data_IF_443849981149
#
_entry.id   IF_443849981149
#
_cell.length_a   1.000
_cell.length_b   1.000
_cell.length_c   1.000
_cell.angle_alpha   90.00
_cell.angle_beta   90.00
_cell.angle_gamma   90.00
#
_symmetry.space_group_name_H-M   'P 1'
#
loop_
_entity.id
_entity.type
_entity.pdbx_description
1 polymer ?
#
# COMPACT_ATOMS: atom_id res chain seq x y z
N UNK A 1 -7.63 8.24 6.26
CA UNK A 1 -6.52 7.65 6.94
C UNK A 1 -5.74 6.56 7.52
N UNK A 2 -6.65 6.67 8.87
CA UNK A 2 -5.85 5.12 9.50
C UNK A 2 -7.10 3.99 9.16
N UNK A 3 -7.73 3.94 8.52
CA UNK A 3 -8.49 2.62 7.63
C UNK A 3 -7.90 2.11 6.50
N UNK A 4 -7.29 3.54 6.31
CA UNK A 4 -6.47 2.88 4.59
C UNK A 4 -4.92 2.36 5.25
N UNK A 5 -4.49 2.89 6.17
CA UNK A 5 -3.26 2.11 6.68
C UNK A 5 -3.83 0.83 7.52
N UNK A 6 -4.25 0.54 8.25
CA UNK A 6 -4.83 -0.62 8.74
C UNK A 6 -4.70 -1.53 7.45
N UNK A 7 -5.94 -1.48 6.31
CA UNK A 7 -5.78 -2.08 4.89
C UNK A 7 -4.53 -2.48 5.00
N UNK A 8 -3.51 -1.57 4.37
CA UNK A 8 -2.54 -1.84 4.16
C UNK A 8 -1.13 -2.98 5.10
N UNK A 9 -1.54 -2.61 6.48
CA UNK A 9 -1.16 -3.91 7.06
C UNK A 9 -1.84 -5.30 6.65
N UNK A 10 -2.88 -5.52 6.84
CA UNK A 10 -3.91 -6.28 6.38
C UNK A 10 -2.89 -7.20 4.87
N UNK A 11 -2.42 -6.43 3.78
CA UNK A 11 -2.52 -6.85 2.66
C UNK A 11 -0.39 -6.90 2.82
N UNK A 12 -0.29 -6.57 3.58
CA UNK A 12 1.49 -6.94 3.90
C UNK A 12 1.41 -8.09 4.82
N UNK A 13 0.62 -8.74 5.84
CA UNK A 13 0.45 -9.82 6.53
C UNK A 13 -0.02 -10.67 5.54
N UNK A 14 -0.87 -10.76 4.59
CA UNK A 14 -1.08 -11.44 3.52
C UNK A 14 -0.11 -11.83 2.81
N UNK A 15 0.85 -10.95 2.33
CA UNK A 15 1.72 -11.04 1.20
C UNK A 15 2.74 -12.36 2.00
N UNK A 16 3.33 -12.11 3.06
CA UNK A 16 4.28 -12.52 4.17
C UNK A 16 3.35 -13.87 4.12
N UNK A 17 2.32 -14.37 4.47
CA UNK A 17 1.73 -15.58 4.61
C UNK A 17 1.95 -16.18 3.37
N UNK A 18 1.52 -16.05 2.18
CA UNK A 18 1.63 -16.38 1.01
C UNK A 18 3.01 -16.75 0.09
N UNK A 19 4.01 -15.65 1.21
CA UNK A 19 5.84 -15.36 0.26
C UNK A 19 5.79 -17.10 0.96
N UNK A 20 5.44 -17.33 1.92
CA UNK A 20 6.00 -18.47 3.03
C UNK A 20 5.44 -19.95 2.43
N UNK A 21 4.31 -20.02 1.91
CA UNK A 21 3.71 -20.82 1.49
C UNK A 21 4.46 -21.43 -0.34
N UNK A 22 4.49 -20.02 -1.23
CA UNK A 22 4.99 -20.40 -1.98
C UNK A 22 7.12 -20.75 -1.70
N UNK A 23 7.40 -20.35 -0.88
CA UNK A 23 8.62 -21.27 -0.57
C UNK A 23 8.88 -22.66 -0.31
N UNK A 24 7.73 -22.81 0.79
CA UNK A 24 7.23 -24.27 1.27
C UNK A 24 7.52 -25.19 -0.14
N UNK A 25 6.19 -24.78 -0.85
CA UNK A 25 6.01 -25.29 -2.06
C UNK A 25 7.21 -25.39 -3.07
N UNK A 26 7.78 -24.76 -3.43
CA UNK A 26 9.01 -24.58 -3.82
C UNK A 26 9.73 -25.75 -3.93
N UNK A 27 10.33 -25.64 -2.50
CA UNK A 27 11.50 -26.66 -1.78
C UNK A 27 10.77 -28.06 -1.68
N UNK A 28 9.38 -28.27 -2.45
CA UNK A 28 8.45 -29.50 -2.55
C UNK A 28 8.68 -30.31 -4.02
N UNK A 29 9.06 -28.71 -5.01
CA UNK A 29 8.75 -29.19 -6.20
C UNK A 29 7.56 -28.37 -6.97
N UNK A 30 6.55 -28.19 -5.76
CA UNK A 30 5.50 -27.87 -6.75
C UNK A 30 5.22 -26.62 -6.79
N UNK A 31 5.83 -26.51 -8.36
CA UNK A 31 6.76 -25.09 -8.77
C UNK A 31 4.61 -24.29 -9.08
N UNK A 32 3.95 -24.79 -9.74
CA UNK A 32 2.74 -24.33 -10.06
C UNK A 32 2.18 -23.44 -8.66
N UNK A 33 1.80 -24.42 -7.51
CA UNK A 33 1.72 -23.59 -6.52
C UNK A 33 2.31 -22.37 -5.90
N UNK A 34 3.33 -22.68 -6.03
CA UNK A 34 4.52 -21.63 -6.05
C UNK A 34 4.29 -20.42 -6.71
N UNK A 35 4.21 -20.77 -7.76
CA UNK A 35 3.73 -19.59 -8.98
C UNK A 35 2.46 -18.71 -8.62
N UNK A 36 1.15 -19.47 -8.30
CA UNK A 36 0.41 -18.98 -7.99
C UNK A 36 0.48 -18.05 -6.50
N UNK A 37 0.75 -18.69 -5.48
CA UNK A 37 1.05 -17.57 -4.37
C UNK A 37 1.73 -16.52 -4.23
N UNK A 38 2.95 -16.34 -5.69
CA UNK A 38 3.54 -15.52 -5.89
C UNK A 38 2.53 -14.11 -6.44
N UNK A 39 1.97 -15.00 -7.30
CA UNK A 39 0.95 -13.83 -8.36
C UNK A 39 0.50 -13.30 -6.97
N UNK A 40 -0.22 -13.55 -6.31
CA UNK A 40 -1.45 -13.11 -5.41
C UNK A 40 -0.42 -12.23 -4.31
N UNK A 41 0.99 -12.48 -4.02
CA UNK A 41 2.01 -11.74 -2.89
C UNK A 41 1.87 -9.92 -4.64
N UNK A 42 2.06 -10.62 -5.71
CA UNK A 42 2.28 -9.30 -6.47
C UNK A 42 1.21 -8.54 -6.35
N UNK A 43 -0.37 -9.32 -6.42
CA UNK A 43 -1.42 -7.92 -6.90
C UNK A 43 -1.62 -7.26 -5.20
N UNK A 44 -1.37 -8.16 -3.97
CA UNK A 44 -1.43 -7.16 -2.96
C UNK A 44 -0.38 -6.07 -2.26
N UNK A 45 0.79 -6.68 -2.95
CA UNK A 45 1.89 -5.46 -3.47
C UNK A 45 1.31 -4.06 -4.30
N UNK A 46 0.71 -4.66 -5.24
CA UNK A 46 0.52 -3.49 -5.97
C UNK A 46 -1.00 -2.26 -5.34
N UNK A 47 -1.62 -3.40 -4.43
CA UNK A 47 -3.00 -2.78 -4.06
C UNK A 47 -2.34 -1.77 -3.02
N UNK A 48 -1.16 -2.86 -1.87
CA UNK A 48 -0.90 -2.00 -0.78
C UNK A 48 0.35 -0.21 -1.27
N UNK A 49 0.63 -0.53 -2.34
CA UNK A 49 1.38 0.57 -2.79
C UNK A 49 0.15 1.62 -3.57
N UNK A 50 -0.87 1.19 -4.27
CA UNK A 50 -1.83 2.37 -4.42
C UNK A 50 -2.26 3.26 -3.41
N UNK A 51 -2.58 2.34 -2.40
CA UNK A 51 -3.59 3.02 -1.29
C UNK A 51 -2.34 3.94 -0.38
N UNK A 52 -1.16 3.48 -0.08
CA UNK A 52 -0.20 4.06 0.15
C UNK A 52 0.01 5.82 -0.74
N UNK A 53 0.12 5.66 -1.99
CA UNK A 53 0.20 7.04 -3.03
C UNK A 53 -1.23 7.12 -2.62
N UNK A 54 -2.16 7.29 -2.39
CA UNK A 54 -3.67 8.06 -2.37
C UNK A 54 -3.47 8.39 -1.04
N UNK A 55 -2.78 8.14 -0.07
CA UNK A 55 -2.62 8.78 1.25
C UNK A 55 -1.44 9.80 1.00
N UNK A 56 -0.29 9.22 0.63
CA UNK A 56 0.06 10.47 0.15
C UNK A 56 -0.21 12.18 -1.14
N UNK A 57 -1.19 11.67 -1.27
CA UNK A 57 -1.60 12.71 -1.92
C UNK A 57 -3.18 13.53 -1.88
N UNK A 58 -3.30 12.64 -0.74
CA UNK A 58 -4.35 13.44 0.48
C UNK A 58 -3.70 14.06 1.20
N UNK A 59 -2.82 13.67 1.70
CA UNK A 59 -1.87 14.89 2.39
C UNK A 59 -1.22 15.58 1.63
N UNK A 60 -0.77 15.48 0.51
CA UNK A 60 0.15 16.51 -0.32
C UNK A 60 -1.43 18.04 -0.79
N UNK A 61 -2.20 17.66 -0.53
CA UNK A 61 -3.75 18.18 -1.43
C UNK A 61 -3.98 19.20 0.33
N UNK A 62 -3.84 18.42 1.18
CA UNK A 62 -4.23 18.91 2.47
C UNK A 62 -3.08 20.53 2.98
N UNK A 63 -2.05 20.09 2.83
CA UNK A 63 -1.12 20.79 3.16
C UNK A 63 -1.24 21.81 2.10
N UNK A 64 -1.62 21.46 0.68
CA UNK A 64 -1.63 23.04 -0.37
C UNK A 64 -2.97 23.82 0.06
N UNK A 65 -4.06 23.43 0.82
CA UNK A 65 -5.22 23.73 0.62
C UNK A 65 -5.87 25.03 2.48
N UNK A 66 -4.47 25.49 3.19
CA UNK A 66 -4.66 26.39 4.22
C UNK A 66 -3.77 27.62 3.32
N UNK A 67 -4.75 28.70 2.62
CA UNK A 67 -4.50 30.16 2.41
C UNK A 67 -4.31 30.67 3.86
N UNK A 68 -2.20 30.77 3.61
CA UNK A 68 -1.95 31.81 4.65
C UNK A 68 -3.31 32.67 4.96
N UNK A 69 -3.77 33.11 6.40
CA UNK A 69 -4.49 33.94 6.53
C UNK A 69 -3.98 35.74 6.47
N UNK A 70 -2.94 35.47 6.54
CA UNK A 70 -2.18 36.52 6.00
C UNK A 70 -2.50 36.76 5.06
N UNK A 71 -2.40 36.01 3.85
CA UNK A 71 -2.41 36.44 2.40
C UNK A 71 -3.36 37.56 1.85
N UNK A 72 -4.49 37.84 2.56
CA UNK A 72 -5.16 38.93 2.08
C UNK A 72 -4.86 40.42 2.67
N UNK A 73 -4.10 40.19 3.84
CA UNK A 73 -3.66 41.47 5.22
C UNK A 73 -2.23 41.94 4.15
N UNK A 74 -1.64 40.97 3.14
CA UNK A 74 -0.34 41.43 2.61
C UNK A 74 -0.44 42.32 1.35
N UNK A 75 -1.73 42.09 0.96
CA UNK A 75 -2.55 42.86 -0.36
C UNK A 75 -2.85 44.39 -0.10
N UNK A 76 -2.86 44.84 0.98
CA UNK A 76 -3.04 46.04 1.30
C UNK A 76 -1.70 47.25 1.74
#
# INVERSE_FOLDING_TARGET
MVLKIEIVFQKMKKILDSHSRALHDMKQGDFRRAIGDLHFVIENAQEATYILNELIEEREENDCSIPDENFYERLQ
#
